data_IF_521873594331
#
_entry.id   IF_521873594331
#
_cell.length_a   1.000
_cell.length_b   1.000
_cell.length_c   1.000
_cell.angle_alpha   90.00
_cell.angle_beta   90.00
_cell.angle_gamma   90.00
#
_symmetry.space_group_name_H-M   'P 1'
#
loop_
_entity.id
_entity.type
_entity.pdbx_description
1 polymer ?
#
# COMPACT_ATOMS: atom_id res chain seq x y z
N UNK A 1 8.58 33.54 40.91
CA UNK A 1 8.30 33.59 39.76
C UNK A 1 8.25 32.03 39.21
N UNK A 2 7.20 31.21 38.97
CA UNK A 2 7.32 29.97 38.87
C UNK A 2 7.62 29.95 37.19
N UNK A 3 8.18 28.53 36.65
CA UNK A 3 8.22 28.43 35.36
C UNK A 3 7.08 27.53 34.71
N UNK A 4 6.57 27.56 33.62
CA UNK A 4 5.74 26.75 33.66
C UNK A 4 6.25 25.27 33.19
N UNK A 5 5.68 24.57 33.44
CA UNK A 5 6.13 22.52 33.11
C UNK A 5 5.97 23.18 31.62
N UNK A 6 7.14 22.31 31.37
CA UNK A 6 7.73 22.22 29.52
C UNK A 6 6.93 20.93 29.36
N UNK A 7 5.52 20.96 28.73
CA UNK A 7 5.03 19.85 28.00
C UNK A 7 6.04 18.90 27.22
N UNK A 8 5.94 17.74 28.00
CA UNK A 8 6.44 16.89 27.07
C UNK A 8 6.01 16.70 25.86
N UNK A 9 6.57 16.21 24.50
CA UNK A 9 5.71 16.26 23.97
C UNK A 9 5.18 14.50 23.85
N UNK A 10 3.89 14.53 23.16
CA UNK A 10 3.13 13.36 23.11
C UNK A 10 4.11 12.35 22.91
N UNK A 11 3.81 11.16 23.31
CA UNK A 11 4.97 10.11 22.62
C UNK A 11 4.31 9.92 21.46
N UNK A 12 5.86 9.47 20.70
CA UNK A 12 5.52 9.38 18.78
C UNK A 12 5.04 7.78 19.29
N UNK A 13 3.55 7.98 18.78
CA UNK A 13 2.57 6.33 18.05
C UNK A 13 3.28 5.48 17.70
N UNK A 14 4.07 4.92 18.12
CA UNK A 14 4.94 3.86 18.03
C UNK A 14 3.94 2.98 16.59
N UNK A 15 4.09 2.48 15.30
CA UNK A 15 3.83 1.68 14.27
C UNK A 15 3.25 0.22 15.49
N UNK A 16 2.11 -0.42 14.87
CA UNK A 16 2.15 -1.86 15.41
C UNK A 16 2.98 -2.14 14.23
N UNK A 17 3.54 -3.40 15.32
CA UNK A 17 4.87 -4.89 14.76
C UNK A 17 3.88 -5.13 13.08
N UNK A 18 2.84 -5.13 12.72
CA UNK A 18 2.04 -5.83 12.15
C UNK A 18 2.29 -5.09 10.93
N UNK A 19 2.54 -3.90 11.06
CA UNK A 19 2.26 -2.71 10.30
C UNK A 19 3.78 -2.92 9.13
N UNK A 20 4.79 -2.78 9.77
CA UNK A 20 6.08 -3.20 9.09
C UNK A 20 6.55 -4.64 8.80
N UNK A 21 5.69 -5.38 9.37
CA UNK A 21 5.63 -6.80 8.82
C UNK A 21 5.12 -6.72 7.64
N UNK A 22 3.88 -5.74 6.95
CA UNK A 22 3.26 -5.81 6.16
C UNK A 22 3.68 -5.59 4.98
N UNK A 23 4.49 -4.18 5.37
CA UNK A 23 5.40 -3.71 4.30
C UNK A 23 6.54 -4.43 3.97
N UNK A 24 6.76 -4.95 4.52
CA UNK A 24 7.99 -6.09 3.81
C UNK A 24 7.25 -7.30 2.91
N UNK A 25 6.05 -7.91 3.11
CA UNK A 25 4.85 -8.63 2.64
C UNK A 25 4.92 -8.00 1.81
N UNK A 26 4.81 -6.78 0.88
CA UNK A 26 4.10 -5.83 0.15
C UNK A 26 5.64 -5.73 -0.83
N UNK A 27 6.76 -5.24 0.00
CA UNK A 27 8.49 -5.58 -0.63
C UNK A 27 8.61 -7.03 -1.54
N UNK A 28 7.73 -8.33 -0.49
CA UNK A 28 8.51 -9.66 -0.80
C UNK A 28 7.36 -9.81 -2.39
N UNK A 29 6.29 -9.31 -2.38
CA UNK A 29 5.31 -8.96 -3.54
C UNK A 29 6.16 -8.59 -5.08
N UNK A 30 6.67 -7.55 -4.55
CA UNK A 30 6.56 -6.73 -5.94
C UNK A 30 8.18 -7.33 -6.63
N UNK A 31 8.85 -8.01 -5.50
CA UNK A 31 9.89 -8.67 -5.97
C UNK A 31 9.86 -10.28 -6.87
N UNK A 32 8.81 -10.22 -6.51
CA UNK A 32 7.89 -11.93 -6.59
C UNK A 32 7.37 -11.66 -8.12
N UNK A 33 6.61 -10.49 -8.82
CA UNK A 33 5.92 -10.22 -9.61
C UNK A 33 6.85 -9.81 -10.41
N UNK A 34 7.60 -8.88 -10.49
CA UNK A 34 8.97 -8.54 -11.10
C UNK A 34 9.91 -9.37 -12.01
N UNK A 35 9.81 -10.92 -10.47
CA UNK A 35 10.73 -11.56 -11.11
C UNK A 35 9.66 -12.41 -12.17
N UNK A 36 8.56 -13.29 -11.72
CA UNK A 36 7.62 -13.65 -13.06
C UNK A 36 7.67 -12.80 -14.14
N UNK A 37 7.33 -11.06 -14.33
CA UNK A 37 7.09 -10.80 -15.57
C UNK A 37 8.52 -10.76 -16.15
N UNK A 38 9.57 -10.97 -15.56
CA UNK A 38 11.23 -10.58 -16.17
C UNK A 38 11.38 -11.56 -17.35
N UNK A 39 10.69 -12.94 -17.02
CA UNK A 39 10.39 -14.44 -18.10
C UNK A 39 9.37 -14.40 -18.97
N UNK A 40 8.84 -13.44 -18.65
CA UNK A 40 7.43 -13.14 -19.86
C UNK A 40 7.32 -11.76 -20.72
N UNK A 41 8.41 -10.78 -20.04
CA UNK A 41 8.74 -9.59 -21.12
C UNK A 41 10.07 -9.65 -21.77
N UNK A 42 9.91 -9.30 -22.73
CA UNK A 42 11.38 -8.84 -23.31
C UNK A 42 11.88 -7.79 -23.26
N UNK A 43 11.55 -6.86 -22.00
CA UNK A 43 12.21 -5.78 -21.48
C UNK A 43 12.02 -5.83 -20.07
N UNK A 44 12.92 -5.68 -19.58
CA UNK A 44 13.38 -5.93 -17.80
C UNK A 44 12.69 -4.60 -17.22
N UNK A 45 12.77 -3.23 -18.10
CA UNK A 45 12.11 -2.48 -17.77
C UNK A 45 10.16 -2.13 -17.69
N UNK A 46 10.03 -2.82 -18.53
CA UNK A 46 8.48 -3.04 -18.50
C UNK A 46 7.97 -4.20 -17.38
N UNK A 47 8.72 -5.14 -16.92
CA UNK A 47 8.69 -6.06 -16.11
C UNK A 47 8.60 -5.35 -14.98
N UNK A 48 9.80 -4.32 -14.27
CA UNK A 48 9.44 -3.41 -12.98
C UNK A 48 8.01 -2.29 -13.45
N UNK A 49 7.80 -1.96 -14.16
CA UNK A 49 6.12 -1.28 -14.20
C UNK A 49 5.51 -1.80 -14.11
N UNK A 50 4.82 -3.17 -14.46
CA UNK A 50 4.34 -4.23 -14.94
C UNK A 50 3.67 -4.34 -12.51
N UNK A 51 4.91 -4.91 -12.40
CA UNK A 51 4.90 -4.90 -11.00
C UNK A 51 4.68 -3.75 -9.62
N UNK A 52 4.87 -2.71 -10.13
CA UNK A 52 4.52 -1.64 -9.86
C UNK A 52 3.03 -1.91 -9.38
N UNK A 53 2.44 -1.23 -10.68
CA UNK A 53 1.15 -1.06 -11.32
C UNK A 53 0.51 -2.30 -10.32
N UNK A 54 0.75 -3.59 -10.31
CA UNK A 54 0.07 -4.68 -9.61
C UNK A 54 0.16 -4.34 -7.74
N UNK A 55 1.20 -3.96 -7.49
CA UNK A 55 1.61 -3.35 -6.15
C UNK A 55 0.66 -2.77 -5.95
N UNK A 56 0.63 -1.63 -6.25
CA UNK A 56 -0.26 -0.38 -6.51
C UNK A 56 -2.15 -0.59 -6.42
N UNK A 57 -2.49 -1.71 -7.10
CA UNK A 57 -4.11 -2.61 -7.66
C UNK A 57 -4.06 -3.35 -5.92
N UNK A 58 -2.83 -4.11 -5.51
CA UNK A 58 -3.35 -4.81 -3.97
C UNK A 58 -3.76 -3.92 -3.18
N UNK A 59 -2.30 -3.03 -3.29
CA UNK A 59 -2.75 -1.96 -2.25
C UNK A 59 -3.87 -1.34 -1.64
N UNK A 60 -4.29 -0.71 -2.86
CA UNK A 60 -5.92 0.07 -3.20
C UNK A 60 -6.60 -0.93 -2.66
N UNK A 61 -6.51 -2.48 -2.20
CA UNK A 61 -7.88 -2.92 -1.73
C UNK A 61 -7.40 -3.81 -0.56
N UNK A 62 -6.41 -3.04 0.64
CA UNK A 62 -5.66 -3.61 1.42
C UNK A 62 -6.11 -4.60 2.55
N UNK A 63 -7.52 -4.84 2.51
CA UNK A 63 -8.38 -6.42 2.95
C UNK A 63 -7.79 -7.48 2.60
N UNK A 64 -7.30 -7.72 0.87
CA UNK A 64 -6.48 -8.91 0.53
C UNK A 64 -5.61 -9.37 0.85
N UNK A 65 -4.49 -8.85 1.93
CA UNK A 65 -3.28 -9.04 2.97
C UNK A 65 -4.12 -9.79 3.67
N UNK A 66 -5.21 -9.54 4.21
CA UNK A 66 -5.66 -10.82 4.94
C UNK A 66 -5.43 -11.99 4.85
N UNK A 67 -5.73 -12.80 3.21
CA UNK A 67 -5.73 -13.95 3.21
C UNK A 67 -4.56 -14.42 2.18
N UNK A 68 -4.31 -15.85 2.75
CA UNK A 68 -3.21 -15.83 2.13
C UNK A 68 -3.74 -17.35 0.84
N UNK A 69 -2.76 -17.87 -0.13
CA UNK A 69 -2.90 -18.50 -0.77
C UNK A 69 -3.87 -18.05 -2.32
N UNK A 70 -4.38 -19.26 -2.84
CA UNK A 70 -5.00 -19.22 -4.44
C UNK A 70 -6.02 -17.65 -4.29
N UNK A 71 -6.91 -17.13 -3.82
CA UNK A 71 -7.44 -16.12 -3.63
C UNK A 71 -6.51 -14.57 -3.66
N UNK A 72 -5.35 -14.55 -3.37
CA UNK A 72 -4.32 -14.09 -3.04
C UNK A 72 -3.69 -13.76 -4.27
N UNK A 73 -3.16 -15.42 -5.10
CA UNK A 73 -1.97 -15.34 -5.92
C UNK A 73 -3.01 -14.97 -7.41
N UNK A 74 -4.58 -15.80 -7.04
CA UNK A 74 -5.53 -15.43 -8.80
C UNK A 74 -5.34 -13.94 -8.56
N UNK A 75 -5.58 -12.84 -7.91
CA UNK A 75 -5.51 -11.50 -8.21
C UNK A 75 -4.12 -10.72 -8.33
N UNK A 76 -3.13 -11.45 -8.06
CA UNK A 76 -1.83 -11.09 -8.86
C UNK A 76 -2.12 -11.44 -10.46
N UNK A 77 -2.37 -12.57 -10.45
CA UNK A 77 -2.26 -13.51 -11.34
C UNK A 77 -3.09 -12.48 -13.23
N UNK A 78 -4.73 -12.29 -12.22
CA UNK A 78 -5.67 -11.42 -13.15
C UNK A 78 -5.08 -9.95 -13.33
N UNK A 79 -4.45 -9.32 -12.57
CA UNK A 79 -3.90 -7.65 -12.52
C UNK A 79 -2.49 -8.07 -13.53
N UNK A 80 -1.40 -8.88 -13.25
CA UNK A 80 -0.47 -8.73 -14.20
C UNK A 80 -0.79 -9.50 -15.29
N UNK A 81 -1.66 -9.88 -15.67
CA UNK A 81 -2.23 -10.44 -16.96
C UNK A 81 -2.32 -9.26 -17.53
N UNK A 82 -3.68 -8.75 -17.18
CA UNK A 82 -3.80 -7.44 -18.06
C UNK A 82 -2.82 -6.45 -18.50
N UNK A 83 -1.90 -5.74 -17.09
CA UNK A 83 -0.89 -5.34 -17.27
C UNK A 83 0.33 -5.80 -18.46
N UNK A 84 0.90 -7.10 -18.32
CA UNK A 84 1.43 -7.52 -19.30
C UNK A 84 1.48 -7.56 -21.20
N UNK A 85 -0.61 -7.53 -21.15
CA UNK A 85 -1.22 -7.58 -22.51
C UNK A 85 -1.22 -6.36 -22.38
N UNK A 86 -1.01 -5.24 -21.80
CA UNK A 86 -0.92 -4.00 -22.32
C UNK A 86 1.02 -3.37 -22.67
N UNK A 87 1.57 -4.13 -21.99
CA UNK A 87 2.69 -3.80 -21.80
C UNK A 87 3.41 -4.53 -23.52
N UNK A 88 2.85 -5.40 -23.40
CA UNK A 88 2.89 -6.28 -25.17
C UNK A 88 2.41 -5.13 -26.52
N UNK A 89 1.05 -4.44 -26.22
CA UNK A 89 0.34 -3.87 -27.20
C UNK A 89 1.47 -2.45 -27.24
N UNK A 90 2.27 -1.59 -26.02
CA UNK A 90 3.16 -0.57 -26.22
C UNK A 90 1.52 0.41 -25.43
N UNK A 91 0.94 0.24 -24.66
CA UNK A 91 -0.05 0.59 -24.22
C UNK A 91 0.16 0.41 -22.74
N UNK A 92 0.97 0.12 -22.00
CA UNK A 92 1.42 0.14 -20.54
C UNK A 92 1.64 1.45 -20.03
N UNK A 93 1.00 1.98 -18.95
CA UNK A 93 1.52 3.73 -18.56
C UNK A 93 2.33 3.35 -18.01
N UNK A 94 3.54 4.41 -18.16
CA UNK A 94 4.51 4.46 -17.22
C UNK A 94 4.56 5.59 -16.11
N UNK A 95 4.74 4.85 -14.78
CA UNK A 95 4.32 5.41 -13.70
C UNK A 95 5.43 5.07 -12.63
N UNK A 96 5.65 6.39 -11.50
CA UNK A 96 6.67 6.50 -10.12
C UNK A 96 7.26 4.77 -10.49
N UNK A 97 8.25 4.92 -10.04
CA UNK A 97 9.89 4.11 -9.84
C UNK A 97 9.07 3.08 -8.06
N UNK A 98 9.35 1.47 -8.47
CA UNK A 98 9.36 1.23 -7.08
C UNK A 98 9.45 1.49 -5.81
N UNK A 99 10.65 2.57 -5.48
CA UNK A 99 10.62 3.29 -4.36
C UNK A 99 10.05 4.34 -3.84
N UNK A 100 9.82 5.35 -4.95
CA UNK A 100 8.78 6.07 -4.62
C UNK A 100 7.38 5.73 -4.08
N UNK A 101 7.05 4.93 -4.72
CA UNK A 101 5.41 3.86 -4.13
C UNK A 101 5.54 3.60 -2.97
N UNK A 102 6.93 2.64 -2.48
CA UNK A 102 7.04 2.00 -1.56
C UNK A 102 7.34 3.48 -0.61
N UNK A 103 7.68 4.25 -0.67
CA UNK A 103 8.21 5.13 0.56
C UNK A 103 6.65 6.03 0.64
N UNK A 104 5.53 6.38 -0.06
CA UNK A 104 4.23 6.96 -0.02
C UNK A 104 3.38 5.87 0.56
N UNK A 105 3.61 4.89 0.18
CA UNK A 105 2.93 3.35 1.47
C UNK A 105 3.28 3.57 2.64
N UNK A 106 4.65 3.28 2.80
CA UNK A 106 5.18 3.91 4.22
C UNK A 106 4.76 4.43 4.93
N UNK A 107 4.64 6.16 4.52
CA UNK A 107 4.06 7.29 4.73
C UNK A 107 2.76 7.60 5.35
N UNK A 108 2.06 6.46 5.14
CA UNK A 108 0.82 6.36 5.62
C UNK A 108 0.80 7.32 7.32
N UNK A 109 -0.17 8.26 7.76
CA UNK A 109 0.16 8.79 8.77
C UNK A 109 -0.32 8.18 10.07
N UNK A 110 0.48 7.97 11.33
CA UNK A 110 0.67 7.38 12.51
C UNK A 110 -1.34 7.33 12.88
N UNK A 111 -1.87 8.08 12.74
CA UNK A 111 -3.17 7.68 13.51
C UNK A 111 -3.86 6.89 12.38
N UNK A 112 -3.40 6.78 11.26
CA UNK A 112 -4.51 5.51 10.18
C UNK A 112 -3.84 4.45 10.19
N UNK A 113 -2.58 4.06 10.88
CA UNK A 113 -1.49 2.77 11.03
C UNK A 113 -2.62 1.66 12.25
N UNK A 114 -3.39 2.09 13.29
CA UNK A 114 -4.20 1.33 14.16
C UNK A 114 -5.08 0.80 12.91
N UNK A 115 -5.84 1.77 12.87
CA UNK A 115 -7.22 1.22 11.63
C UNK A 115 -7.28 0.41 10.59
N UNK A 116 -6.01 0.37 9.82
CA UNK A 116 -5.17 0.04 8.86
C UNK A 116 -5.19 -1.46 9.42
N UNK A 117 -4.42 -1.36 10.55
CA UNK A 117 -3.81 -2.83 11.23
C UNK A 117 -5.47 -4.10 11.32
N UNK A 118 -5.94 -2.84 12.45
CA UNK A 118 -7.41 -3.82 12.93
C UNK A 118 -8.06 -4.46 12.32
N UNK A 119 -8.39 -3.03 10.70
CA UNK A 119 -9.19 -3.66 9.80
C UNK A 119 -8.88 -4.30 8.27
N UNK A 120 -7.77 -3.97 8.03
CA UNK A 120 -7.13 -4.69 6.81
C UNK A 120 -6.26 -5.83 7.15
N UNK A 121 -5.68 -5.83 7.97
CA UNK A 121 -4.66 -6.69 8.24
C UNK A 121 -5.50 -8.35 9.32
N UNK A 122 -6.25 -7.62 10.48
CA UNK A 122 -6.09 -8.66 11.18
C UNK A 122 -8.29 -9.01 10.97
N UNK A 123 -8.72 -7.92 9.79
CA UNK A 123 -9.87 -8.32 9.59
C UNK A 123 -10.92 -8.34 10.83
N UNK A 124 -10.80 -7.70 11.56
CA UNK A 124 -11.29 -7.08 12.72
C UNK A 124 -12.84 -6.02 12.09
N UNK A 125 -14.12 -5.96 13.05
CA UNK A 125 -15.13 -5.05 12.49
C UNK A 125 -15.22 -3.79 13.35
N UNK A 126 -16.36 -2.83 13.13
CA UNK A 126 -16.26 -1.79 13.51
C UNK A 126 -16.31 -1.83 15.14
N UNK A 127 -16.69 -2.54 15.30
CA UNK A 127 -16.66 -2.66 17.08
C UNK A 127 -15.31 -2.59 17.86
N UNK A 128 -14.87 -3.89 17.21
CA UNK A 128 -13.16 -4.33 17.58
C UNK A 128 -12.12 -2.91 17.30
N UNK A 129 -12.36 -2.49 16.24
CA UNK A 129 -11.58 -0.79 15.79
C UNK A 129 -12.35 0.36 17.12
N UNK A 130 -13.75 0.26 17.42
CA UNK A 130 -14.14 0.99 18.26
C UNK A 130 -13.46 1.05 19.81
N UNK A 131 -13.27 -0.53 20.27
CA UNK A 131 -12.19 -1.11 20.92
C UNK A 131 -11.06 -0.61 21.13
N UNK A 132 -10.42 -0.74 20.17
CA UNK A 132 -8.59 -0.46 19.51
C UNK A 132 -8.17 0.59 19.83
N UNK A 133 -9.46 1.78 19.30
CA UNK A 133 -9.10 3.25 19.11
C UNK A 133 -9.72 3.84 20.72
N UNK A 134 -10.59 3.80 21.54
CA UNK A 134 -11.31 3.63 22.70
C UNK A 134 -12.55 5.17 22.07
N UNK A 135 -13.29 4.80 21.59
CA UNK A 135 -14.00 6.17 20.71
C UNK A 135 -15.63 4.77 20.72
N UNK A 136 -16.82 5.56 20.18
CA UNK A 136 -17.85 5.01 19.85
C UNK A 136 -17.63 4.64 18.70
N UNK A 137 -18.68 3.77 17.82
CA UNK A 137 -19.15 2.55 16.64
C UNK A 137 -18.88 4.02 15.92
N UNK A 138 -19.76 4.89 15.60
CA UNK A 138 -20.07 6.23 14.52
C UNK A 138 -18.22 6.34 14.14
N UNK A 139 -17.31 7.12 15.64
CA UNK A 139 -16.16 7.56 14.67
C UNK A 139 -15.31 6.93 14.72
N UNK A 140 -15.22 5.24 14.79
CA UNK A 140 -14.30 4.11 14.35
C UNK A 140 -14.93 4.29 12.91
N UNK A 141 -15.97 4.20 12.36
CA UNK A 141 -16.39 4.18 11.12
C UNK A 141 -15.64 5.23 10.28
N UNK A 142 -15.75 6.58 10.76
CA UNK A 142 -15.41 7.90 9.94
C UNK A 142 -13.88 7.39 9.73
N UNK A 143 -13.07 7.18 11.09
CA UNK A 143 -11.87 7.03 10.83
C UNK A 143 -11.28 5.83 9.91
N UNK A 144 -12.06 4.45 9.67
CA UNK A 144 -12.09 3.47 8.99
C UNK A 144 -12.08 3.91 7.63
N UNK A 145 -13.36 4.59 7.22
CA UNK A 145 -13.47 5.40 6.03
C UNK A 145 -12.23 6.44 5.20
N UNK A 146 -11.98 6.76 6.27
CA UNK A 146 -10.86 7.73 6.29
C UNK A 146 -9.36 7.60 5.96
N UNK A 147 -9.03 6.60 6.56
CA UNK A 147 -8.12 5.27 6.84
C UNK A 147 -8.10 4.96 5.31
N UNK A 148 -9.14 4.55 4.53
CA UNK A 148 -9.37 3.54 3.18
C UNK A 148 -8.70 4.72 1.95
N UNK A 149 -9.63 5.77 2.28
CA UNK A 149 -9.39 6.73 1.09
C UNK A 149 -7.66 7.31 1.23
N UNK A 150 -7.20 6.97 2.61
CA UNK A 150 -5.76 7.87 2.13
C UNK A 150 -4.65 6.59 1.43
N UNK A 151 -4.68 5.27 2.01
CA UNK A 151 -4.53 4.05 1.72
C UNK A 151 -4.45 3.97 0.07
N UNK A 152 -6.30 4.28 -0.31
CA UNK A 152 -6.50 4.31 -1.90
C UNK A 152 -5.34 5.24 -2.48
N UNK A 153 -5.48 6.76 -2.07
CA UNK A 153 -4.45 7.83 -2.50
C UNK A 153 -3.10 7.44 -2.39
N UNK A 154 -2.41 7.33 -1.58
CA UNK A 154 -1.05 6.82 -1.75
C UNK A 154 -0.51 5.41 -2.00
N UNK A 155 -1.78 4.50 -2.36
CA UNK A 155 -1.10 3.30 -3.56
C UNK A 155 -1.52 3.82 -4.94
N UNK A 156 -2.19 5.24 -5.31
CA UNK A 156 -1.80 5.05 -6.93
C UNK A 156 -0.79 5.76 -7.50
N UNK A 157 -0.32 4.79 -8.49
CA UNK A 157 0.78 4.87 -8.93
C UNK A 157 0.83 5.88 -9.48
N UNK A 158 1.56 7.65 -9.29
CA UNK A 158 1.49 8.82 -9.83
C UNK A 158 2.16 8.57 -11.35
N UNK A 159 2.08 9.49 -12.49
CA UNK A 159 2.76 9.06 -13.77
C UNK A 159 3.95 9.26 -13.15
N UNK A 160 4.83 8.64 -14.45
CA UNK A 160 6.09 8.92 -13.72
C UNK A 160 6.76 10.32 -14.89
N UNK A 161 7.34 11.38 -14.07
CA UNK A 161 8.02 12.65 -14.94
C UNK A 161 8.30 12.62 -16.05
N UNK A 162 7.50 12.54 -17.09
CA UNK A 162 8.32 12.51 -18.34
C UNK A 162 9.29 13.17 -18.83
N UNK A 163 10.26 12.38 -19.00
CA UNK A 163 11.81 12.35 -18.64
C UNK A 163 12.20 13.27 -20.34
N UNK A 164 12.69 14.81 -19.90
CA UNK A 164 13.50 15.44 -20.89
C UNK A 164 14.68 14.64 -21.43
N UNK A 165 14.01 14.30 -23.29
CA UNK A 165 15.24 13.52 -23.49
C UNK A 165 16.26 13.91 -23.65
N UNK A 166 17.22 13.38 -23.02
CA UNK A 166 18.63 13.26 -23.28
C UNK A 166 18.98 12.96 -24.40
N UNK A 167 19.33 13.87 -25.09
CA UNK A 167 20.35 14.00 -26.80
C UNK A 167 21.45 13.47 -26.51
#
# INVERSE_FOLDING_TARGET
MTEPPVSEPPPERRSPPEFDEWLDRVRALFEAVRFTCTHRLADPSLAEQVSVQVVAGMVARPSVFRYFGLPFSGRIAKLAEGLIAAADAGELAVVCGWPELRDRIAGLPSEHREPFVVTCLRGGDVEELAAALGCDPAAAELRNEAMLTCVGELARPGTAPVGIERG
#
